data_IF_397667129629
#
_entry.id   IF_397667129629
#
_cell.length_a   1.000
_cell.length_b   1.000
_cell.length_c   1.000
_cell.angle_alpha   90.00
_cell.angle_beta   90.00
_cell.angle_gamma   90.00
#
_symmetry.space_group_name_H-M   'P 1'
#
loop_
_entity.id
_entity.type
_entity.pdbx_description
1 polymer ?
#
# COMPACT_ATOMS: atom_id res chain seq x y z
N UNK A 1 21.68 7.58 -5.46
CA UNK A 1 20.40 7.96 -5.94
C UNK A 1 20.58 7.17 -7.05
N UNK A 2 21.41 7.02 -8.31
CA UNK A 2 20.95 6.09 -9.22
C UNK A 2 20.82 4.86 -9.12
N UNK A 3 21.91 4.14 -7.88
CA UNK A 3 21.70 3.11 -7.91
C UNK A 3 20.45 2.22 -7.09
N UNK A 4 20.03 3.51 -6.52
CA UNK A 4 18.98 3.13 -5.76
C UNK A 4 17.43 3.14 -6.88
N UNK A 5 17.31 4.38 -7.57
CA UNK A 5 16.17 4.03 -8.67
C UNK A 5 16.41 2.69 -9.33
N UNK A 6 17.71 2.40 -9.60
CA UNK A 6 17.73 0.93 -10.52
C UNK A 6 17.40 0.17 -9.66
N UNK A 7 17.14 -0.27 -8.47
CA UNK A 7 17.17 -1.08 -7.94
C UNK A 7 15.76 -1.20 -7.51
N UNK A 8 15.00 -0.34 -7.08
CA UNK A 8 13.48 0.14 -7.26
C UNK A 8 12.85 -0.16 -8.46
N UNK A 9 13.51 -0.11 -9.37
CA UNK A 9 12.75 -0.16 -11.15
C UNK A 9 13.18 -2.07 -11.43
N UNK A 10 14.13 -2.53 -10.76
CA UNK A 10 14.40 -3.85 -10.88
C UNK A 10 13.42 -5.16 -9.95
N UNK A 11 13.13 -4.52 -8.58
CA UNK A 11 12.55 -4.92 -7.99
C UNK A 11 11.32 -5.17 -8.13
N UNK A 12 10.07 -3.71 -8.87
CA UNK A 12 9.17 -3.66 -9.12
C UNK A 12 9.17 -4.50 -10.53
N UNK A 13 10.32 -4.36 -11.28
CA UNK A 13 10.14 -5.71 -12.63
C UNK A 13 9.69 -6.85 -12.19
N UNK A 14 11.08 -7.26 -11.37
CA UNK A 14 10.94 -8.87 -11.16
C UNK A 14 9.48 -9.06 -10.07
N UNK A 15 8.80 -8.38 -9.29
CA UNK A 15 7.45 -8.27 -8.81
C UNK A 15 6.58 -8.68 -10.15
N UNK A 16 6.95 -8.09 -11.09
CA UNK A 16 5.63 -7.87 -12.22
C UNK A 16 5.95 -9.38 -12.98
N UNK A 17 7.11 -9.52 -13.44
CA UNK A 17 7.40 -11.10 -13.79
C UNK A 17 6.66 -12.07 -13.03
N UNK A 18 7.25 -12.37 -11.57
CA UNK A 18 7.05 -13.24 -11.07
C UNK A 18 5.48 -13.23 -10.63
N UNK A 19 5.17 -12.60 -10.05
CA UNK A 19 4.03 -12.60 -9.60
C UNK A 19 2.43 -12.17 -10.47
N UNK A 20 2.96 -11.74 -11.01
CA UNK A 20 1.52 -11.53 -12.20
C UNK A 20 1.82 -12.52 -13.67
N UNK A 21 3.16 -12.47 -14.68
CA UNK A 21 3.37 -13.27 -15.31
C UNK A 21 3.22 -15.06 -14.93
N UNK A 22 4.67 -15.10 -14.07
CA UNK A 22 4.30 -16.46 -13.72
C UNK A 22 3.43 -17.63 -13.50
N UNK A 23 2.63 -16.49 -12.10
CA UNK A 23 1.62 -17.23 -11.62
C UNK A 23 0.48 -17.49 -12.84
N UNK A 24 0.27 -16.80 -13.89
CA UNK A 24 -0.76 -17.31 -14.69
C UNK A 24 -0.22 -18.07 -15.46
N UNK A 25 0.88 -18.63 -16.09
CA UNK A 25 1.38 -19.34 -16.68
C UNK A 25 1.28 -20.74 -15.77
N UNK A 26 1.54 -20.68 -14.38
CA UNK A 26 1.36 -22.11 -13.46
C UNK A 26 -0.15 -22.37 -13.77
N UNK A 27 -0.89 -21.61 -12.96
CA UNK A 27 -2.62 -21.94 -13.22
C UNK A 27 -2.93 -22.13 -14.39
N UNK A 28 -2.19 -22.49 -15.37
CA UNK A 28 -2.81 -23.53 -16.61
C UNK A 28 -3.73 -22.80 -17.40
N UNK A 29 -4.62 -21.51 -17.00
CA UNK A 29 -5.69 -20.91 -17.72
C UNK A 29 -6.76 -21.19 -17.18
N UNK A 30 -6.36 -21.59 -15.79
CA UNK A 30 -7.99 -21.52 -15.02
C UNK A 30 -7.88 -20.76 -14.00
N UNK A 31 -9.08 -20.00 -14.50
CA UNK A 31 -9.57 -18.59 -14.00
C UNK A 31 -9.64 -18.88 -12.07
N UNK A 32 -9.90 -20.17 -11.79
CA UNK A 32 -10.52 -20.19 -10.33
C UNK A 32 -9.18 -20.34 -9.55
N UNK A 33 -8.31 -21.54 -9.62
CA UNK A 33 -6.72 -21.64 -9.39
C UNK A 33 -6.28 -19.99 -9.54
N UNK A 34 -6.14 -19.66 -10.38
CA UNK A 34 -5.39 -17.98 -10.55
C UNK A 34 -5.64 -17.00 -10.01
N UNK A 35 -6.97 -17.18 -9.46
CA UNK A 35 -7.73 -16.43 -7.42
C UNK A 35 -7.37 -16.47 -6.54
N UNK A 36 -6.91 -18.33 -6.58
CA UNK A 36 -6.88 -18.78 -5.09
C UNK A 36 -5.22 -18.35 -4.91
N UNK A 37 -4.17 -18.79 -5.93
CA UNK A 37 -3.17 -18.13 -6.49
C UNK A 37 -3.23 -16.95 -6.15
N UNK A 38 -3.75 -16.08 -6.63
CA UNK A 38 -3.40 -14.65 -6.07
C UNK A 38 -3.86 -14.07 -4.94
N UNK A 39 -4.86 -14.62 -4.47
CA UNK A 39 -5.32 -14.41 -3.11
C UNK A 39 -4.04 -15.02 -1.79
N UNK A 40 -3.71 -16.13 -2.24
CA UNK A 40 -2.63 -16.75 -1.59
C UNK A 40 -1.43 -15.82 -1.72
N UNK A 41 -0.94 -15.12 -2.06
CA UNK A 41 0.57 -14.34 -2.54
C UNK A 41 0.02 -13.26 -1.50
N UNK A 42 -0.62 -12.26 -2.39
CA UNK A 42 -1.50 -11.16 -1.39
C UNK A 42 -1.60 -11.14 0.13
N UNK A 43 -2.13 -12.32 0.61
CA UNK A 43 -1.90 -13.03 2.02
C UNK A 43 -0.42 -13.05 2.66
N UNK A 44 0.32 -13.88 1.87
CA UNK A 44 1.74 -13.63 2.13
C UNK A 44 2.76 -12.04 2.30
N UNK A 45 2.01 -11.50 1.37
CA UNK A 45 2.62 -9.67 1.23
C UNK A 45 1.99 -9.46 2.64
N UNK A 46 0.93 -9.72 2.61
CA UNK A 46 0.20 -8.78 3.61
C UNK A 46 0.31 -9.11 4.97
N UNK A 47 0.94 -10.57 5.41
CA UNK A 47 1.38 -11.37 6.52
C UNK A 47 2.61 -10.98 7.07
N UNK A 48 3.58 -11.13 6.01
CA UNK A 48 4.53 -10.43 5.96
C UNK A 48 5.07 -8.73 6.52
N UNK A 49 4.32 -7.86 5.68
CA UNK A 49 4.08 -6.62 6.22
C UNK A 49 3.93 -6.38 7.73
N UNK A 50 3.05 -7.23 8.54
CA UNK A 50 2.76 -7.51 10.35
C UNK A 50 4.03 -7.91 10.44
N UNK A 51 4.60 -9.28 10.03
CA UNK A 51 5.40 -10.08 10.89
C UNK A 51 6.86 -8.97 10.59
N UNK A 52 7.40 -8.63 9.45
CA UNK A 52 8.65 -8.24 9.58
C UNK A 52 9.00 -7.09 10.55
N UNK A 53 8.12 -5.94 10.73
CA UNK A 53 8.55 -5.25 12.19
C UNK A 53 8.63 -5.75 13.08
N UNK A 54 7.90 -6.83 13.30
CA UNK A 54 7.74 -7.18 14.70
C UNK A 54 8.95 -8.46 15.10
N UNK A 55 9.32 -9.06 14.15
CA UNK A 55 10.88 -9.84 13.99
C UNK A 55 11.66 -8.91 14.21
N UNK A 56 12.35 -7.84 13.36
CA UNK A 56 12.88 -7.02 13.76
C UNK A 56 13.07 -6.33 14.66
N UNK A 57 12.21 -5.92 15.65
CA UNK A 57 12.08 -4.86 16.72
C UNK A 57 12.36 -6.24 17.60
N UNK A 58 11.90 -7.47 17.84
CA UNK A 58 12.48 -8.61 18.15
C UNK A 58 13.80 -8.63 18.47
N UNK A 59 14.84 -8.63 17.47
CA UNK A 59 15.79 -8.89 16.84
C UNK A 59 16.57 -7.95 17.43
N UNK A 60 16.54 -6.73 17.21
CA UNK A 60 16.96 -5.18 17.78
C UNK A 60 16.55 -4.96 19.29
N UNK A 61 15.95 -5.74 19.72
CA UNK A 61 15.80 -5.48 21.36
C UNK A 61 16.45 -6.67 22.17
N UNK A 62 16.77 -7.92 21.69
CA UNK A 62 17.71 -8.58 22.62
C UNK A 62 18.87 -9.01 21.93
N UNK A 63 19.28 -8.18 20.93
CA UNK A 63 20.94 -7.68 20.23
C UNK A 63 21.28 -6.79 20.42
N UNK A 64 22.56 -6.51 20.20
CA UNK A 64 23.16 -5.15 20.29
C UNK A 64 23.17 -4.89 18.61
N UNK A 65 22.76 -3.30 18.49
CA UNK A 65 22.76 -2.83 16.84
C UNK A 65 23.36 -3.54 15.82
N UNK A 66 24.40 -3.60 16.25
CA UNK A 66 25.60 -4.51 15.15
C UNK A 66 25.20 -5.81 15.02
N UNK A 67 24.72 -6.55 15.70
CA UNK A 67 24.19 -8.04 15.47
C UNK A 67 22.96 -8.21 14.93
N UNK A 68 22.17 -7.29 14.96
CA UNK A 68 20.85 -7.27 14.36
C UNK A 68 21.04 -6.74 12.98
N UNK A 69 21.98 -6.23 12.62
CA UNK A 69 22.60 -6.02 11.14
C UNK A 69 22.67 -7.19 10.49
N UNK A 70 23.71 -7.69 11.15
CA UNK A 70 24.59 -9.20 10.57
C UNK A 70 23.62 -10.32 10.67
N UNK A 71 22.44 -10.22 11.18
CA UNK A 71 21.62 -11.32 11.38
C UNK A 71 20.73 -10.73 9.88
N UNK A 72 20.74 -9.87 9.63
CA UNK A 72 19.56 -9.67 8.84
C UNK A 72 19.56 -9.67 7.46
N UNK A 73 21.35 -9.23 7.48
CA UNK A 73 22.32 -9.09 5.99
C UNK A 73 22.35 -10.92 5.68
N UNK A 74 22.99 -11.48 6.71
CA UNK A 74 22.79 -13.67 6.58
C UNK A 74 21.59 -14.14 6.07
N UNK A 75 20.43 -13.27 6.59
CA UNK A 75 19.24 -13.96 6.23
C UNK A 75 18.79 -13.39 4.73
N UNK A 76 19.13 -12.38 4.59
CA UNK A 76 18.92 -11.99 2.99
C UNK A 76 19.70 -13.01 1.77
N UNK A 77 20.91 -13.06 2.34
CA UNK A 77 21.83 -13.71 1.62
C UNK A 77 21.12 -15.15 1.30
N UNK A 78 20.98 -15.93 2.56
CA UNK A 78 20.12 -16.97 2.46
C UNK A 78 18.95 -17.44 1.59
N UNK A 79 18.31 -16.04 1.77
CA UNK A 79 17.05 -16.45 1.33
C UNK A 79 16.91 -15.99 -0.23
N UNK A 80 17.89 -15.20 -0.69
CA UNK A 80 18.42 -14.67 -2.03
C UNK A 80 18.73 -16.22 -3.28
N UNK A 81 20.01 -16.99 -2.36
CA UNK A 81 20.38 -18.65 -2.80
C UNK A 81 19.21 -20.01 -2.34
N UNK A 82 18.13 -19.21 -1.77
CA UNK A 82 16.75 -20.18 -1.43
C UNK A 82 15.92 -20.15 -2.76
N UNK A 83 15.97 -18.64 -2.62
CA UNK A 83 14.85 -18.50 -4.31
C UNK A 83 15.28 -18.81 -5.27
N UNK A 84 16.80 -18.77 -5.24
CA UNK A 84 17.39 -18.75 -7.03
C UNK A 84 17.34 -20.22 -7.05
N UNK A 85 17.52 -21.22 -6.09
CA UNK A 85 17.31 -22.95 -6.28
C UNK A 85 15.84 -23.34 -6.36
N UNK A 86 14.85 -22.48 -5.75
CA UNK A 86 13.40 -22.77 -6.13
C UNK A 86 13.13 -22.54 -6.97
N UNK A 87 13.35 -20.98 -8.09
CA UNK A 87 12.88 -20.87 -8.98
C UNK A 87 13.72 -21.55 -10.41
N UNK A 88 14.26 -22.04 -9.97
CA UNK A 88 15.37 -22.98 -10.98
C UNK A 88 14.40 -24.31 -10.81
N UNK A 89 13.96 -24.77 -9.97
CA UNK A 89 13.19 -25.84 -9.63
C UNK A 89 12.00 -25.52 -10.56
N UNK A 90 11.08 -24.55 -10.19
CA UNK A 90 10.17 -24.25 -11.10
C UNK A 90 10.42 -24.20 -12.46
N UNK A 91 11.56 -23.40 -13.13
CA UNK A 91 11.47 -23.21 -14.19
C UNK A 91 12.00 -24.85 -15.49
N UNK A 92 12.29 -25.76 -14.48
CA UNK A 92 13.19 -27.11 -14.62
C UNK A 92 11.59 -28.14 -14.60
N UNK A 93 10.40 -27.70 -13.70
CA UNK A 93 9.39 -28.90 -13.81
C UNK A 93 8.36 -28.18 -14.75
N UNK A 94 8.52 -26.88 -14.93
CA UNK A 94 7.02 -26.08 -16.32
C UNK A 94 7.88 -25.34 -17.76
N UNK A 95 8.46 -26.17 -18.23
CA UNK A 95 8.72 -25.64 -19.91
C UNK A 95 7.87 -24.86 -20.19
N UNK A 96 6.79 -24.96 -20.04
CA UNK A 96 5.91 -24.11 -20.61
C UNK A 96 6.34 -22.38 -20.24
N UNK A 97 7.04 -22.02 -19.42
CA UNK A 97 7.78 -20.94 -18.76
C UNK A 97 8.87 -20.15 -19.57
N UNK A 98 9.51 -21.36 -20.61
CA UNK A 98 10.41 -21.09 -21.80
C UNK A 98 9.58 -20.78 -22.75
N UNK A 99 9.10 -21.04 -23.03
CA UNK A 99 8.17 -20.55 -24.46
C UNK A 99 7.10 -19.42 -24.33
N UNK A 100 8.34 -18.58 -24.03
CA UNK A 100 7.43 -17.10 -24.65
C UNK A 100 7.10 -17.26 -25.89
N UNK A 101 5.19 -17.29 -25.67
CA UNK A 101 4.42 -17.18 -27.12
C UNK A 101 5.06 -16.26 -27.83
N UNK A 102 5.79 -16.68 -28.46
CA UNK A 102 6.13 -15.37 -30.45
C UNK A 102 5.37 -15.08 -31.03
N UNK A 103 4.58 -14.61 -30.38
CA UNK A 103 3.72 -13.49 -31.27
C UNK A 103 4.76 -12.90 -31.91
N UNK A 104 5.66 -12.99 -32.84
CA UNK A 104 6.15 -11.98 -33.74
C UNK A 104 7.24 -12.87 -34.84
N UNK A 105 6.71 -14.03 -34.67
CA UNK A 105 7.77 -14.98 -35.93
C UNK A 105 7.14 -14.39 -37.94
N UNK A 106 7.77 -12.65 -37.65
CA UNK A 106 7.70 -12.16 -38.87
C UNK A 106 8.41 -11.04 -38.93
N UNK A 107 9.82 -11.05 -39.72
CA UNK A 107 10.73 -10.13 -39.91
C UNK A 107 12.29 -9.51 -38.84
N UNK A 108 12.75 -9.77 -39.93
CA UNK A 108 14.56 -9.24 -39.30
C UNK A 108 15.37 -9.58 -38.26
N UNK A 109 16.03 -10.86 -37.73
CA UNK A 109 16.59 -11.44 -37.53
C UNK A 109 18.03 -10.68 -38.39
N UNK A 110 18.68 -9.82 -37.77
CA UNK A 110 20.32 -9.04 -38.18
C UNK A 110 20.86 -9.26 -36.85
N UNK A 111 22.15 -9.52 -36.61
CA UNK A 111 22.90 -10.05 -36.18
C UNK A 111 23.11 -8.21 -34.95
N UNK A 112 23.27 -8.54 -33.74
CA UNK A 112 23.45 -7.58 -32.72
C UNK A 112 24.81 -6.40 -33.25
N UNK A 113 24.37 -5.79 -34.24
CA UNK A 113 25.68 -4.35 -34.67
C UNK A 113 25.49 -3.69 -32.76
N UNK A 114 26.46 -3.45 -32.29
CA UNK A 114 26.86 -2.41 -31.60
C UNK A 114 26.17 -0.60 -32.02
N UNK A 115 25.04 -0.64 -31.77
CA UNK A 115 23.95 0.85 -31.92
C UNK A 115 24.23 1.96 -31.28
N UNK A 116 23.79 2.76 -31.98
CA UNK A 116 24.46 4.14 -30.70
C UNK A 116 23.44 4.39 -29.87
N UNK A 117 23.49 5.06 -28.52
CA UNK A 117 22.65 5.36 -27.39
C UNK A 117 21.70 5.98 -27.55
N UNK A 118 21.33 6.91 -28.79
CA UNK A 118 20.29 7.27 -28.84
C UNK A 118 19.28 6.94 -29.30
N UNK A 119 19.55 5.82 -30.70
CA UNK A 119 18.49 5.20 -31.21
C UNK A 119 18.07 4.16 -30.47
N UNK A 120 18.57 3.85 -29.23
CA UNK A 120 18.10 2.97 -28.22
C UNK A 120 17.22 3.86 -27.30
N UNK A 121 17.36 4.60 -26.77
CA UNK A 121 16.58 6.05 -26.32
C UNK A 121 15.15 6.12 -26.88
N UNK A 122 15.52 6.46 -28.24
CA UNK A 122 14.34 6.62 -28.96
C UNK A 122 13.51 5.74 -29.40
N UNK A 123 14.04 4.09 -29.47
CA UNK A 123 13.32 3.38 -29.41
C UNK A 123 12.47 2.62 -28.46
N UNK A 124 13.14 2.92 -26.94
CA UNK A 124 12.77 3.24 -25.87
C UNK A 124 11.48 3.71 -25.40
N UNK A 125 11.80 4.81 -25.89
CA UNK A 125 10.33 5.94 -25.74
C UNK A 125 9.55 5.27 -26.90
N UNK A 126 9.38 5.09 -28.10
CA UNK A 126 8.50 4.73 -28.96
C UNK A 126 8.02 3.34 -28.64
N UNK A 127 8.80 2.37 -27.85
CA UNK A 127 8.02 1.50 -27.24
C UNK A 127 7.11 1.55 -25.79
N UNK A 128 7.52 2.90 -24.99
CA UNK A 128 6.35 3.38 -24.16
C UNK A 128 5.70 3.43 -24.82
N UNK A 129 5.37 4.46 -25.74
CA UNK A 129 4.31 5.12 -26.28
C UNK A 129 3.47 3.99 -26.89
N UNK A 130 3.64 2.75 -27.49
CA UNK A 130 3.25 2.16 -27.84
C UNK A 130 2.56 0.89 -26.95
N UNK A 131 3.40 1.02 -26.18
CA UNK A 131 2.66 0.10 -24.88
C UNK A 131 1.80 0.66 -24.16
N UNK A 132 1.75 2.42 -23.80
CA UNK A 132 0.64 3.11 -23.68
C UNK A 132 -0.65 3.07 -24.41
N UNK A 133 -0.91 3.34 -25.80
CA UNK A 133 -1.27 3.48 -26.91
C UNK A 133 -2.13 1.87 -26.61
N UNK A 134 -1.37 0.64 -26.46
CA UNK A 134 -1.83 -0.44 -26.65
C UNK A 134 -2.37 -1.06 -25.05
N UNK A 135 -2.33 -0.12 -24.09
CA UNK A 135 -2.94 -0.29 -22.71
C UNK A 135 -4.37 0.05 -23.20
N UNK A 136 -4.67 1.61 -23.38
CA UNK A 136 -5.68 2.19 -23.61
C UNK A 136 -6.77 1.30 -24.68
N UNK A 137 -6.25 0.57 -25.69
CA UNK A 137 -7.03 0.25 -26.45
C UNK A 137 -7.62 -1.22 -25.95
N UNK A 138 -7.31 -1.61 -25.12
CA UNK A 138 -7.61 -2.64 -24.30
C UNK A 138 -8.88 -2.70 -23.53
N UNK A 139 -10.28 -3.25 -23.33
CA UNK A 139 -11.27 -3.37 -22.77
C UNK A 139 -11.08 -3.28 -21.26
N UNK A 140 -9.97 -3.90 -20.55
CA UNK A 140 -9.61 -3.80 -19.10
C UNK A 140 -9.06 -2.22 -18.78
N UNK A 141 -8.62 -1.46 -19.72
CA UNK A 141 -8.16 -0.20 -19.50
C UNK A 141 -9.09 0.75 -18.33
N UNK A 142 -10.25 1.33 -18.69
CA UNK A 142 -11.04 1.65 -17.66
C UNK A 142 -11.07 1.01 -16.35
N UNK A 143 -11.42 0.12 -16.15
CA UNK A 143 -10.47 -0.88 -14.84
C UNK A 143 -9.85 -0.52 -13.94
N UNK A 144 -8.41 -0.28 -14.93
CA UNK A 144 -7.43 -0.51 -14.63
C UNK A 144 -6.84 1.20 -14.36
N UNK A 145 -7.59 2.04 -14.98
CA UNK A 145 -7.77 3.52 -14.30
C UNK A 145 -8.52 3.91 -13.03
N UNK A 146 -9.82 3.28 -12.89
CA UNK A 146 -10.60 2.85 -11.59
C UNK A 146 -9.40 2.70 -10.53
N UNK A 147 -8.53 1.39 -10.48
CA UNK A 147 -7.62 1.01 -9.48
C UNK A 147 -6.76 2.22 -9.20
N UNK A 148 -5.84 2.46 -10.49
CA UNK A 148 -5.28 4.11 -10.10
C UNK A 148 -5.82 5.23 -9.47
N UNK A 149 -7.54 5.62 -9.53
CA UNK A 149 -8.25 6.30 -8.41
C UNK A 149 -8.32 6.02 -7.21
N UNK A 150 -8.45 4.66 -6.92
CA UNK A 150 -8.74 4.29 -5.63
C UNK A 150 -7.09 4.30 -5.09
N UNK A 151 -5.64 4.03 -5.47
CA UNK A 151 -4.82 4.05 -4.96
C UNK A 151 -4.54 5.95 -4.30
N UNK A 152 -4.82 6.66 -5.34
CA UNK A 152 -5.05 8.12 -5.03
C UNK A 152 -5.88 8.74 -3.62
N UNK A 153 -6.47 7.70 -2.82
CA UNK A 153 -7.24 8.07 -1.66
C UNK A 153 -6.05 8.34 -0.36
N UNK A 154 -6.14 9.31 0.35
CA UNK A 154 -5.22 10.28 1.35
C UNK A 154 -5.66 9.60 2.50
N UNK A 155 -6.60 8.83 2.42
CA UNK A 155 -7.62 8.57 3.53
C UNK A 155 -7.25 7.55 4.22
N UNK A 156 -6.18 7.21 3.71
CA UNK A 156 -5.08 5.66 3.93
C UNK A 156 -4.57 6.18 5.24
N UNK A 157 -3.82 4.96 6.21
CA UNK A 157 -3.66 5.06 7.50
C UNK A 157 -2.12 5.56 7.01
N UNK A 158 -1.71 6.25 5.60
CA UNK A 158 -0.17 6.61 5.27
C UNK A 158 0.18 8.27 6.33
N UNK A 159 1.05 8.34 6.07
CA UNK A 159 1.91 9.39 6.76
C UNK A 159 0.83 10.63 6.78
N UNK A 160 0.34 11.36 5.90
CA UNK A 160 -0.84 12.10 6.00
C UNK A 160 -1.57 12.45 7.14
N UNK A 161 -2.50 11.17 7.03
CA UNK A 161 -3.49 10.47 8.00
C UNK A 161 -2.56 10.97 9.32
N UNK A 162 -1.72 10.05 9.90
CA UNK A 162 -1.40 10.00 10.95
C UNK A 162 -0.70 11.24 11.26
N UNK A 163 -0.41 11.56 10.63
CA UNK A 163 0.59 13.31 11.12
C UNK A 163 -0.88 14.17 11.61
N UNK A 164 -2.02 14.02 10.46
CA UNK A 164 -2.82 15.28 11.07
C UNK A 164 -3.94 14.04 12.39
N UNK A 165 -4.13 13.01 12.55
CA UNK A 165 -4.62 12.40 13.77
C UNK A 165 -3.43 12.84 15.05
N UNK A 166 -2.34 13.00 14.91
CA UNK A 166 -1.27 13.25 16.23
C UNK A 166 -1.36 14.72 16.19
N UNK A 167 -1.59 15.67 15.02
CA UNK A 167 -1.90 17.18 15.39
C UNK A 167 -3.36 17.10 16.30
N UNK A 168 -4.24 16.29 16.10
CA UNK A 168 -5.31 16.49 17.06
C UNK A 168 -5.31 15.74 18.24
N UNK A 169 -4.30 15.25 18.67
CA UNK A 169 -3.72 14.93 20.35
C UNK A 169 -4.06 13.51 20.40
N UNK A 170 -3.95 12.74 19.65
CA UNK A 170 -4.32 11.06 19.51
C UNK A 170 -3.42 10.32 19.92
N UNK A 171 -3.37 9.65 21.03
CA UNK A 171 -2.20 8.70 21.25
C UNK A 171 -1.41 7.86 20.63
N UNK A 172 -0.08 7.88 20.31
CA UNK A 172 0.51 7.01 19.54
C UNK A 172 0.30 5.36 19.85
N UNK A 173 -0.49 5.09 20.42
CA UNK A 173 -1.09 4.05 20.92
C UNK A 173 -2.39 3.22 19.98
N UNK A 174 -3.04 4.72 20.27
CA UNK A 174 -4.82 4.51 19.12
C UNK A 174 -4.43 4.31 18.10
N UNK A 175 -3.73 4.97 17.40
CA UNK A 175 -3.40 5.55 15.79
C UNK A 175 -3.00 3.61 15.46
N UNK A 176 -2.00 3.01 16.58
CA UNK A 176 -1.08 1.51 15.72
C UNK A 176 -2.11 0.92 16.30
N UNK A 177 -3.25 0.50 17.37
CA UNK A 177 -4.27 -0.41 17.15
C UNK A 177 -5.54 -0.38 16.20
N UNK A 178 -5.68 0.92 15.66
CA UNK A 178 -6.42 1.47 14.67
C UNK A 178 -5.69 1.15 12.98
N UNK A 179 -4.38 0.68 13.04
CA UNK A 179 -4.08 0.29 11.85
C UNK A 179 -3.67 -1.26 12.20
N UNK A 180 -3.62 -1.36 13.01
CA UNK A 180 -3.79 -3.02 13.31
C UNK A 180 -4.93 -3.54 12.65
N UNK A 181 -6.04 -3.22 13.31
CA UNK A 181 -7.40 -3.34 12.97
C UNK A 181 -7.93 -3.57 11.45
N UNK A 182 -7.01 -2.76 10.37
CA UNK A 182 -7.37 -2.04 8.92
C UNK A 182 -6.03 -3.58 8.49
N UNK A 183 -4.95 -3.47 9.18
CA UNK A 183 -4.31 -4.54 8.32
C UNK A 183 -5.28 -6.04 8.46
N UNK A 184 -5.51 -6.56 9.90
CA UNK A 184 -6.52 -7.23 9.56
C UNK A 184 -7.73 -7.63 8.52
N UNK A 185 -8.18 -6.75 8.60
CA UNK A 185 -9.66 -6.60 7.59
C UNK A 185 -9.25 -6.63 6.37
N UNK A 186 -7.80 -6.17 5.90
CA UNK A 186 -7.25 -6.39 4.63
C UNK A 186 -6.60 -7.86 4.20
N UNK A 187 -6.56 -8.21 5.34
CA UNK A 187 -6.05 -9.88 5.14
C UNK A 187 -7.30 -10.80 5.16
N UNK A 188 -8.14 -9.99 5.99
CA UNK A 188 -9.59 -11.05 6.06
C UNK A 188 -10.10 -10.43 4.45
N UNK A 189 -10.69 -9.80 4.26
CA UNK A 189 -10.70 -9.37 2.56
C UNK A 189 -9.89 -10.47 1.38
N UNK A 190 -8.46 -10.69 1.44
CA UNK A 190 -7.79 -11.88 0.63
C UNK A 190 -8.60 -13.16 0.90
N UNK A 191 -9.34 -13.59 2.03
CA UNK A 191 -10.12 -15.07 2.13
C UNK A 191 -11.68 -14.97 1.84
N UNK A 192 -12.22 -13.51 1.65
CA UNK A 192 -13.61 -12.72 1.28
C UNK A 192 -13.69 -13.08 0.06
N UNK A 193 -12.08 -12.27 -0.92
CA UNK A 193 -12.60 -12.35 -2.50
C UNK A 193 -12.85 -13.35 -3.06
N UNK A 194 -11.61 -14.64 -2.97
CA UNK A 194 -11.95 -16.27 -3.87
C UNK A 194 -13.27 -16.19 -3.72
N UNK A 195 -13.91 -16.37 -2.52
CA UNK A 195 -15.57 -16.53 -1.50
C UNK A 195 -16.52 -16.08 -2.51
N UNK A 196 -16.55 -14.57 -2.69
CA UNK A 196 -16.93 -13.95 -2.91
C UNK A 196 -17.44 -14.30 -4.97
N UNK A 197 -15.77 -14.13 -5.69
CA UNK A 197 -16.09 -14.27 -6.74
C UNK A 197 -16.27 -15.28 -7.07
N UNK A 198 -16.50 -16.69 -6.21
CA UNK A 198 -16.73 -18.11 -6.85
C UNK A 198 -18.12 -18.10 -6.98
N UNK A 199 -18.95 -17.04 -6.45
CA UNK A 199 -20.09 -17.24 -5.59
C UNK A 199 -21.13 -16.15 -6.71
N UNK A 200 -20.34 -15.33 -7.20
CA UNK A 200 -21.16 -13.58 -7.49
C UNK A 200 -20.35 -12.98 -8.90
N UNK A 201 -19.66 -13.98 -9.73
CA UNK A 201 -18.36 -13.62 -10.30
C UNK A 201 -17.62 -12.48 -10.54
N UNK A 202 -16.69 -11.96 -11.07
CA UNK A 202 -15.38 -11.09 -10.51
C UNK A 202 -16.11 -9.77 -10.88
N UNK A 203 -16.82 -9.16 -12.37
CA UNK A 203 -17.49 -8.03 -12.23
C UNK A 203 -18.13 -7.19 -11.42
N UNK A 204 -19.59 -8.34 -10.51
CA UNK A 204 -20.09 -8.19 -9.39
C UNK A 204 -19.68 -8.08 -8.42
N UNK A 205 -18.36 -8.70 -7.96
CA UNK A 205 -17.26 -8.18 -6.89
C UNK A 205 -16.87 -7.34 -6.77
N UNK A 206 -16.31 -6.88 -7.44
CA UNK A 206 -15.96 -5.58 -7.76
C UNK A 206 -16.86 -4.27 -7.71
N UNK A 207 -17.78 -4.73 -8.16
CA UNK A 207 -19.24 -3.61 -8.26
C UNK A 207 -19.33 -3.62 -6.47
N UNK A 208 -19.79 -4.67 -6.08
CA UNK A 208 -20.21 -5.11 -4.82
C UNK A 208 -18.85 -4.13 -3.37
N UNK A 209 -17.57 -4.49 -3.73
CA UNK A 209 -16.49 -3.64 -2.96
C UNK A 209 -16.65 -2.33 -2.71
N UNK A 210 -16.55 -1.87 -4.56
CA UNK A 210 -16.72 -0.58 -4.34
C UNK A 210 -17.80 0.20 -4.08
N UNK A 211 -19.37 -0.11 -3.83
CA UNK A 211 -20.36 0.26 -2.58
C UNK A 211 -19.89 -0.24 -1.65
N UNK A 212 -19.44 -0.94 -1.20
CA UNK A 212 -19.01 -0.88 0.27
C UNK A 212 -17.70 -0.07 0.54
N UNK A 213 -17.18 0.24 0.07
CA UNK A 213 -15.52 1.07 0.19
C UNK A 213 -16.83 2.91 -0.22
N UNK A 214 -17.36 3.15 -1.18
CA UNK A 214 -18.58 4.60 -0.99
C UNK A 214 -18.93 4.61 0.29
N UNK A 215 -20.12 3.54 0.90
CA UNK A 215 -20.51 3.36 1.93
C UNK A 215 -19.83 3.97 3.08
N UNK A 216 -18.60 3.43 3.01
CA UNK A 216 -17.41 3.77 4.30
C UNK A 216 -17.00 5.30 3.86
N UNK A 217 -16.90 5.47 3.00
CA UNK A 217 -16.28 7.24 2.69
C UNK A 217 -17.70 7.64 2.65
N UNK A 218 -18.47 7.39 2.64
CA UNK A 218 -19.72 8.58 3.22
C UNK A 218 -19.81 8.55 4.49
N UNK A 219 -19.62 7.72 5.01
CA UNK A 219 -19.66 7.71 6.85
C UNK A 219 -18.31 8.78 7.36
N UNK A 220 -17.26 8.55 6.46
CA UNK A 220 -15.96 9.76 6.70
C UNK A 220 -16.68 10.82 6.42
N UNK A 221 -17.06 11.15 5.15
CA UNK A 221 -17.64 12.62 4.67
C UNK A 221 -18.45 12.99 5.89
N UNK A 222 -19.53 12.10 6.27
CA UNK A 222 -20.61 12.53 7.20
C UNK A 222 -19.89 13.12 8.86
N UNK A 223 -19.15 12.59 9.05
CA UNK A 223 -17.68 12.27 10.43
C UNK A 223 -17.39 13.78 10.25
N UNK A 224 -16.83 14.64 9.29
CA UNK A 224 -16.52 16.05 9.47
C UNK A 224 -17.59 16.93 9.35
N UNK A 225 -18.97 16.48 9.02
CA UNK A 225 -19.90 17.67 9.49
C UNK A 225 -20.72 17.85 10.74
N UNK A 226 -20.24 16.31 11.47
CA UNK A 226 -20.75 16.22 13.15
C UNK A 226 -20.34 17.27 14.10
N UNK A 227 -21.03 17.73 15.04
CA UNK A 227 -20.86 18.77 15.67
C UNK A 227 -19.63 18.64 16.38
N UNK A 228 -18.73 19.05 17.32
CA UNK A 228 -17.77 19.41 17.97
C UNK A 228 -16.25 18.58 16.59
N UNK A 229 -16.24 18.78 16.05
CA UNK A 229 -15.22 18.58 15.00
C UNK A 229 -14.52 19.82 14.83
N UNK A 230 -13.17 20.01 14.48
CA UNK A 230 -12.01 21.31 14.05
C UNK A 230 -12.81 22.12 12.88
N UNK A 231 -13.50 21.04 12.35
CA UNK A 231 -14.20 22.09 10.99
C UNK A 231 -15.69 22.70 11.11
N UNK A 232 -16.19 22.84 12.80
CA UNK A 232 -17.36 23.11 12.96
C UNK A 232 -17.12 24.97 13.55
N UNK A 233 -17.44 25.80 12.92
CA UNK A 233 -17.55 27.25 13.19
C UNK A 233 -17.90 27.79 14.72
N UNK A 234 -18.32 26.95 15.67
CA UNK A 234 -19.16 27.21 16.76
C UNK A 234 -17.74 26.35 17.43
N UNK A 235 -17.15 25.03 17.17
CA UNK A 235 -16.05 24.72 18.29
C UNK A 235 -14.98 25.86 18.30
N UNK A 236 -14.33 26.31 16.94
CA UNK A 236 -13.24 27.20 16.81
C UNK A 236 -13.66 28.37 17.59
N UNK A 237 -14.80 29.23 17.89
CA UNK A 237 -15.51 30.08 18.29
C UNK A 237 -15.31 29.42 19.87
N UNK A 238 -15.51 28.53 20.53
CA UNK A 238 -15.68 28.05 22.36
C UNK A 238 -13.92 27.84 22.48
N UNK A 239 -13.38 27.26 21.45
CA UNK A 239 -11.62 27.25 22.03
C UNK A 239 -11.15 28.80 21.77
N UNK A 240 -11.27 29.47 21.31
CA UNK A 240 -10.79 30.52 20.96
C UNK A 240 -11.15 31.52 22.39
N UNK A 241 -12.92 31.32 23.00
CA UNK A 241 -12.73 31.64 23.74
C UNK A 241 -12.50 30.85 25.36
N UNK A 242 -12.41 29.59 25.57
CA UNK A 242 -11.89 29.26 26.25
C UNK A 242 -10.06 29.69 26.66
N UNK A 243 -9.61 29.22 25.20
CA UNK A 243 -7.79 29.98 25.11
C UNK A 243 -8.08 31.75 26.10
N UNK A 244 -8.97 32.18 25.81
CA UNK A 244 -8.48 34.06 25.75
C UNK A 244 -9.27 33.59 27.30
N UNK A 245 -10.07 33.18 27.90
CA UNK A 245 -10.24 33.39 29.42
C UNK A 245 -9.24 32.58 30.42
N UNK A 246 -8.30 31.49 29.84
CA UNK A 246 -7.15 30.93 30.54
C UNK A 246 -6.15 32.17 30.12
N UNK A 247 -6.05 32.50 29.02
CA UNK A 247 -4.74 34.02 29.14
C UNK A 247 -4.90 34.82 30.25
N UNK A 248 -6.39 35.31 30.32
CA UNK A 248 -6.76 36.62 31.03
C UNK A 248 -6.56 35.82 32.71
N UNK A 249 -6.76 34.80 32.69
CA UNK A 249 -6.79 34.13 33.85
C UNK A 249 -4.90 33.72 34.86
N UNK A 250 -4.35 33.50 33.55
CA UNK A 250 -2.68 33.20 33.53
C UNK A 250 -2.06 34.87 33.92
N UNK A 251 -2.97 35.30 33.16
CA UNK A 251 -1.99 37.24 33.28
C UNK A 251 -2.42 37.43 34.74
N UNK A 252 -3.32 37.04 35.19
CA UNK A 252 -3.57 37.62 36.37
C UNK A 252 -3.16 36.98 37.51
N UNK A 253 -2.35 35.80 37.52
CA UNK A 253 -1.73 35.23 38.32
C UNK A 253 -0.50 34.87 38.18
N UNK A 254 0.38 35.39 37.51
CA UNK A 254 2.11 35.50 37.06
C UNK A 254 2.93 34.94 35.96
N UNK A 255 3.87 35.91 35.93
CA UNK A 255 4.73 35.51 34.75
C UNK A 255 5.86 34.53 34.80
N UNK A 256 5.16 33.47 33.91
CA UNK A 256 5.84 31.85 33.90
C UNK A 256 4.97 31.93 32.98
N UNK A 257 5.37 31.79 31.61
CA UNK A 257 4.88 31.03 30.10
C UNK A 257 5.95 29.84 30.07
N UNK A 258 4.84 28.96 30.71
CA UNK A 258 5.19 27.63 30.55
C UNK A 258 5.04 26.96 29.03
N UNK A 259 5.87 26.94 28.17
CA UNK A 259 5.18 26.82 26.52
C UNK A 259 5.04 25.34 26.10
N UNK A 260 4.60 24.48 27.32
CA UNK A 260 4.59 22.74 26.84
C UNK A 260 3.16 22.43 26.66
N UNK A 261 2.71 23.20 26.90
CA UNK A 261 0.86 23.22 27.71
C UNK A 261 -0.21 23.23 26.38
N UNK A 262 0.45 24.04 24.99
CA UNK A 262 -0.52 23.80 24.27
C UNK A 262 -0.55 23.03 23.34
N UNK A 263 0.26 21.52 23.40
CA UNK A 263 -0.08 20.54 22.39
C UNK A 263 -0.74 19.46 22.78
N UNK A 264 -1.38 19.58 23.94
CA UNK A 264 -2.19 18.45 24.53
C UNK A 264 -3.44 18.66 25.09
N UNK A 265 -4.85 19.06 23.72
CA UNK A 265 -6.25 18.87 24.60
C UNK A 265 -6.54 17.39 24.74
N UNK A 266 -7.59 17.26 25.88
CA UNK A 266 -7.73 15.91 26.68
C UNK A 266 -8.71 14.85 25.95
N UNK A 267 -7.84 14.25 24.88
CA UNK A 267 -9.42 13.34 24.25
C UNK A 267 -10.26 12.75 24.50
N UNK A 268 -10.84 13.01 25.34
CA UNK A 268 -12.13 12.54 25.89
C UNK A 268 -13.52 13.35 24.89
N UNK A 269 -13.46 14.64 23.78
CA UNK A 269 -14.13 15.34 23.30
C UNK A 269 -13.91 15.08 21.51
N UNK A 270 -13.13 14.09 21.18
CA UNK A 270 -13.36 14.12 19.36
C UNK A 270 -14.01 12.26 19.17
N UNK A 271 -15.09 12.13 19.45
CA UNK A 271 -15.83 10.83 18.77
C UNK A 271 -15.66 11.40 17.27
N UNK A 272 -15.45 11.92 16.96
CA UNK A 272 -16.17 12.36 15.00
C UNK A 272 -14.58 11.78 14.61
N UNK A 273 -13.55 12.29 14.91
CA UNK A 273 -11.98 12.11 14.80
C UNK A 273 -12.14 10.42 14.91
N UNK A 274 -12.65 9.46 16.07
CA UNK A 274 -12.97 8.12 16.26
C UNK A 274 -13.67 7.65 14.93
N UNK A 275 -14.73 8.46 14.93
CA UNK A 275 -15.49 7.56 13.20
C UNK A 275 -14.89 8.00 12.00
N UNK A 276 -14.32 9.25 12.10
CA UNK A 276 -13.39 9.63 10.93
C UNK A 276 -12.36 8.38 11.07
N UNK A 277 -12.09 7.75 11.95
CA UNK A 277 -10.68 7.14 11.58
C UNK A 277 -11.44 5.66 10.83
N UNK A 278 -12.44 5.14 11.84
CA UNK A 278 -13.25 3.68 11.41
C UNK A 278 -14.11 3.93 9.96
N UNK A 279 -14.32 5.06 9.73
CA UNK A 279 -14.97 4.73 8.21
C UNK A 279 -13.58 4.80 7.07
#
# INVERSE_FOLDING_TARGET
MLFAIVGDCASVAMNIIVEKDWVVVIAGGSKTDLADMNATIRRIDLTCQILSPIIIAQIMTFGAHYIGTIVVSVWNVLSMVAEYFILQKVYEQRPQLAVKASKSASSDQQPPAKRPLHRQIFRSCFAIRDGWQTYFKNRVAPAGIGLAFLYMTVLSFSGVTNTYVRTQGLSESVISIMMAVGAVTGIAGTFVFPILRQKVGLERTGLFALAFQLAFLCLCVISVWLPGTPFDPDFVRETQNETMIELMKEDRNSTQINSGKWITQPAEKLPSVFVFLIG
#
